data_IF_384350823405
#
_entry.id   IF_384350823405
#
_cell.length_a   1.000
_cell.length_b   1.000
_cell.length_c   1.000
_cell.angle_alpha   90.00
_cell.angle_beta   90.00
_cell.angle_gamma   90.00
#
_symmetry.space_group_name_H-M   'P 1'
#
loop_
_entity.id
_entity.type
_entity.pdbx_description
1 polymer ?
#
# COMPACT_ATOMS: atom_id res chain seq x y z
N UNK A 1 15.72 -22.06 8.84
CA UNK A 1 14.79 -21.14 8.80
C UNK A 1 14.45 -20.81 7.27
N UNK A 2 15.82 -20.35 6.63
CA UNK A 2 15.53 -19.43 5.24
C UNK A 2 15.22 -20.26 3.94
N UNK A 3 15.75 -21.71 3.96
CA UNK A 3 15.22 -22.77 3.00
C UNK A 3 14.17 -22.70 3.15
N UNK A 4 13.58 -23.18 4.11
CA UNK A 4 11.75 -23.29 4.14
C UNK A 4 11.17 -22.17 3.72
N UNK A 5 11.56 -20.77 4.22
CA UNK A 5 10.53 -19.53 4.05
C UNK A 5 10.98 -19.35 2.81
N UNK A 6 11.86 -19.58 1.33
CA UNK A 6 12.01 -19.59 0.65
C UNK A 6 11.09 -20.72 -0.55
N UNK A 7 11.17 -22.13 0.17
CA UNK A 7 10.06 -23.19 -0.34
C UNK A 7 9.16 -22.37 -0.33
N UNK A 8 8.15 -22.46 1.15
CA UNK A 8 6.94 -21.98 1.00
C UNK A 8 6.78 -20.70 -0.32
N UNK A 9 7.66 -19.91 -0.36
CA UNK A 9 7.14 -18.72 -1.27
C UNK A 9 7.25 -19.24 -2.77
N UNK A 10 8.46 -20.03 -3.02
CA UNK A 10 8.28 -20.73 -4.46
C UNK A 10 6.89 -21.48 -4.30
N UNK A 11 6.07 -22.35 -3.49
CA UNK A 11 5.01 -23.11 -3.52
C UNK A 11 4.13 -22.18 -3.73
N UNK A 12 4.12 -21.05 -2.98
CA UNK A 12 2.98 -19.99 -3.27
C UNK A 12 2.97 -19.45 -4.98
N UNK A 13 4.11 -18.94 -5.19
CA UNK A 13 4.49 -18.58 -6.84
C UNK A 13 4.08 -19.68 -7.56
N UNK A 14 3.93 -20.56 -7.68
CA UNK A 14 3.81 -22.15 -8.29
C UNK A 14 2.40 -22.13 -8.32
N UNK A 15 1.99 -22.07 -7.84
CA UNK A 15 0.51 -22.22 -7.05
C UNK A 15 -0.59 -20.90 -8.31
N UNK A 16 0.30 -19.59 -7.70
CA UNK A 16 -0.03 -18.38 -8.44
C UNK A 16 -0.13 -18.59 -10.11
N UNK A 17 1.09 -19.30 -10.62
CA UNK A 17 1.18 -19.18 -11.96
C UNK A 17 0.09 -20.16 -12.67
N UNK A 18 -0.07 -21.08 -12.01
CA UNK A 18 -1.07 -22.25 -12.48
C UNK A 18 -2.34 -21.84 -12.40
N UNK A 19 -2.92 -20.84 -11.60
CA UNK A 19 -4.03 -20.85 -11.46
C UNK A 19 -4.35 -19.29 -12.20
N UNK A 20 -2.88 -18.62 -13.13
CA UNK A 20 -3.05 -17.56 -13.81
C UNK A 20 -3.09 -18.50 -15.26
N UNK A 21 -2.28 -19.12 -15.72
CA UNK A 21 -2.36 -20.44 -16.62
C UNK A 21 -3.84 -20.52 -17.02
N UNK A 22 -4.72 -21.74 -16.01
CA UNK A 22 -5.76 -22.02 -15.50
C UNK A 22 -7.12 -21.11 -16.52
N UNK A 23 -7.07 -19.83 -16.05
CA UNK A 23 -7.30 -18.44 -15.79
C UNK A 23 -7.41 -18.18 -16.95
N UNK A 24 -6.69 -18.52 -18.01
CA UNK A 24 -5.86 -18.04 -19.81
C UNK A 24 -5.80 -16.23 -19.42
N UNK A 25 -5.06 -16.03 -18.44
CA UNK A 25 -4.53 -14.18 -18.14
C UNK A 25 -3.05 -13.96 -18.02
N UNK A 26 -2.59 -15.14 -19.10
CA UNK A 26 -0.96 -15.30 -19.33
C UNK A 26 -0.90 -14.24 -20.55
N UNK A 27 0.21 -12.88 -20.68
CA UNK A 27 0.12 -12.48 -21.16
C UNK A 27 -1.07 -11.31 -21.84
N UNK A 28 -2.41 -11.67 -21.28
CA UNK A 28 -3.45 -10.61 -21.36
C UNK A 28 -3.19 -9.37 -20.79
N UNK A 29 -2.29 -8.49 -20.33
CA UNK A 29 -1.76 -7.28 -19.57
C UNK A 29 -2.85 -7.14 -18.20
N UNK A 30 -2.85 -8.18 -17.69
CA UNK A 30 -3.63 -7.71 -16.65
C UNK A 30 -2.53 -7.63 -15.49
N UNK A 31 -2.84 -6.21 -14.53
CA UNK A 31 -1.52 -6.42 -13.89
C UNK A 31 -1.62 -6.74 -12.69
N UNK A 32 -0.36 -7.56 -11.88
CA UNK A 32 -0.85 -8.33 -10.42
C UNK A 32 0.39 -6.86 -9.96
N UNK A 33 -0.44 -7.23 -8.48
CA UNK A 33 0.24 -6.48 -7.44
C UNK A 33 1.37 -7.07 -6.51
N UNK A 34 1.95 -7.34 -6.19
CA UNK A 34 2.81 -7.59 -5.26
C UNK A 34 3.02 -6.42 -3.95
N UNK A 35 3.25 -7.48 -2.75
CA UNK A 35 3.26 -6.73 -1.79
C UNK A 35 4.33 -6.75 -0.37
N UNK A 36 4.79 -6.15 0.53
CA UNK A 36 5.56 -6.29 1.07
C UNK A 36 5.81 -4.93 2.60
N UNK A 37 5.95 -4.85 3.78
CA UNK A 37 6.13 -4.06 4.50
C UNK A 37 7.11 -3.23 3.78
N UNK A 38 6.60 -1.74 4.19
CA UNK A 38 8.07 -0.98 3.98
C UNK A 38 9.49 -1.08 4.98
N UNK A 39 10.41 -0.18 4.53
CA UNK A 39 11.26 -0.39 5.09
C UNK A 39 11.30 0.57 6.35
N UNK A 40 10.43 0.95 6.79
CA UNK A 40 10.38 1.98 8.21
C UNK A 40 9.18 1.11 8.83
N UNK A 41 8.35 0.16 9.04
CA UNK A 41 7.53 -0.59 8.93
C UNK A 41 8.30 -1.60 9.34
N UNK A 42 9.11 -2.45 8.74
CA UNK A 42 10.11 -3.37 8.66
C UNK A 42 11.25 -3.54 10.10
N UNK A 43 11.93 -2.11 9.71
CA UNK A 43 12.47 -1.55 10.66
C UNK A 43 12.45 -1.63 12.74
N UNK A 44 10.77 -0.92 11.81
CA UNK A 44 10.26 -1.12 13.56
C UNK A 44 9.77 -2.30 14.22
N UNK A 45 9.34 -3.46 13.15
CA UNK A 45 9.08 -4.62 13.51
C UNK A 45 9.86 -5.78 13.86
N UNK A 46 11.12 -5.39 13.40
CA UNK A 46 12.52 -6.42 13.82
C UNK A 46 13.33 -5.64 15.00
N UNK A 47 13.74 -6.86 15.61
CA UNK A 47 14.70 -6.51 16.91
C UNK A 47 16.14 -6.74 16.78
N UNK A 48 17.30 -6.01 17.36
CA UNK A 48 18.37 -6.03 17.35
C UNK A 48 18.86 -7.37 18.34
N UNK A 49 20.19 -8.01 18.29
CA UNK A 49 20.09 -8.94 19.42
C UNK A 49 20.55 -8.65 20.92
N UNK A 50 20.46 -7.14 21.13
CA UNK A 50 20.39 -6.30 22.69
C UNK A 50 18.54 -6.27 23.11
N UNK A 51 18.14 -6.50 22.11
CA UNK A 51 16.36 -6.45 22.10
C UNK A 51 15.88 -4.94 22.18
N UNK A 52 16.54 -4.26 21.41
CA UNK A 52 15.99 -3.03 20.59
C UNK A 52 15.72 -2.83 19.53
N UNK A 53 14.94 -2.01 19.34
CA UNK A 53 13.83 -2.44 17.61
C UNK A 53 15.05 -1.77 16.65
N UNK A 54 15.41 -2.47 15.55
CA UNK A 54 16.42 -1.76 14.38
C UNK A 54 16.22 -0.96 13.49
N UNK A 55 15.28 0.01 13.88
CA UNK A 55 14.72 1.05 13.82
C UNK A 55 15.84 2.15 14.43
N UNK A 56 15.83 1.90 15.70
CA UNK A 56 17.36 2.57 16.53
C UNK A 56 18.61 2.71 15.87
N UNK A 57 19.19 1.82 14.88
CA UNK A 57 19.95 1.49 15.09
C UNK A 57 20.48 2.08 13.33
N UNK A 58 21.10 3.45 13.11
CA UNK A 58 20.93 3.70 11.03
C UNK A 58 22.03 3.20 10.47
N UNK A 59 22.70 2.43 10.79
CA UNK A 59 23.63 0.98 10.07
C UNK A 59 22.59 -0.20 9.77
N UNK A 60 21.63 -0.68 10.36
CA UNK A 60 20.50 -1.84 10.48
C UNK A 60 19.45 -1.39 9.49
N UNK A 61 19.13 -0.10 9.79
CA UNK A 61 17.88 0.52 9.10
C UNK A 61 18.54 0.71 7.63
N UNK A 62 19.65 0.93 7.34
CA UNK A 62 20.18 1.13 5.70
C UNK A 62 20.39 -0.55 5.31
N UNK A 63 20.74 -1.22 5.81
CA UNK A 63 20.96 -2.35 5.88
C UNK A 63 19.50 -3.27 5.19
N UNK A 64 18.59 -3.26 6.33
CA UNK A 64 17.18 -3.60 5.91
C UNK A 64 16.76 -3.21 4.53
N UNK A 65 16.54 -1.64 4.43
CA UNK A 65 16.11 -0.85 3.34
C UNK A 65 16.65 -1.82 2.25
N UNK A 66 18.18 -2.05 1.87
CA UNK A 66 18.73 -1.87 0.58
C UNK A 66 18.23 -3.89 0.91
N UNK A 67 18.41 -4.61 1.43
CA UNK A 67 18.42 -5.78 1.34
C UNK A 67 16.36 -6.47 1.32
N UNK A 68 15.21 -5.56 1.63
CA UNK A 68 14.21 -5.51 1.17
C UNK A 68 13.99 -5.14 -0.33
N UNK A 69 14.69 -3.72 -0.45
CA UNK A 69 14.73 -3.32 -1.94
C UNK A 69 15.24 -4.70 -3.11
N UNK A 70 16.22 -5.21 -3.20
CA UNK A 70 16.82 -6.11 -3.64
C UNK A 70 15.81 -7.33 -3.46
N UNK A 71 15.04 -7.70 -2.92
CA UNK A 71 14.52 -8.78 -2.65
C UNK A 71 13.12 -8.54 -2.87
N UNK A 72 12.66 -7.73 -3.13
CA UNK A 72 11.00 -6.91 -3.60
C UNK A 72 11.00 -6.94 -4.93
N UNK A 73 12.10 -6.65 -5.66
CA UNK A 73 13.22 -6.11 -7.05
C UNK A 73 13.23 -7.51 -7.38
N UNK A 74 13.47 -8.93 -6.97
CA UNK A 74 14.02 -9.79 -7.14
C UNK A 74 12.76 -10.50 -7.65
N UNK A 75 12.18 -10.53 -6.51
CA UNK A 75 10.63 -11.30 -6.43
C UNK A 75 9.68 -10.92 -7.85
N UNK A 76 9.39 -9.46 -7.60
CA UNK A 76 8.55 -9.22 -8.84
C UNK A 76 9.16 -9.17 -10.16
N UNK A 77 10.50 -9.60 -10.43
CA UNK A 77 10.87 -9.68 -11.69
C UNK A 77 10.85 -11.09 -12.03
N UNK A 78 10.53 -12.23 -10.94
CA UNK A 78 10.16 -13.42 -11.18
C UNK A 78 8.83 -13.66 -11.88
N UNK A 79 8.17 -13.23 -10.84
CA UNK A 79 6.68 -12.75 -10.97
C UNK A 79 6.21 -12.16 -12.34
N UNK A 80 6.90 -11.15 -12.60
CA UNK A 80 6.95 -10.50 -14.13
C UNK A 80 7.14 -11.71 -15.40
N UNK A 81 7.87 -12.20 -15.45
CA UNK A 81 8.45 -13.41 -16.04
C UNK A 81 7.79 -14.64 -16.32
N UNK A 82 7.15 -14.98 -15.17
CA UNK A 82 6.46 -16.67 -14.96
C UNK A 82 4.94 -16.25 -15.30
N UNK A 83 4.55 -14.80 -15.18
CA UNK A 83 3.10 -14.22 -15.53
C UNK A 83 3.16 -13.56 -16.94
N UNK A 84 3.92 -13.27 -17.30
CA UNK A 84 3.98 -12.51 -18.60
C UNK A 84 2.95 -11.33 -19.03
N UNK A 85 3.05 -10.58 -17.69
CA UNK A 85 1.78 -9.35 -16.95
C UNK A 85 2.71 -8.19 -16.17
N UNK A 86 2.59 -7.00 -16.39
CA UNK A 86 3.03 -6.37 -15.48
C UNK A 86 2.75 -6.70 -14.11
N UNK A 87 3.66 -5.95 -13.41
CA UNK A 87 3.85 -6.38 -11.71
C UNK A 87 4.20 -5.16 -11.61
N UNK A 88 3.25 -4.64 -10.42
CA UNK A 88 3.79 -3.39 -9.85
C UNK A 88 4.08 -3.73 -8.08
N UNK A 89 4.62 -3.09 -7.47
CA UNK A 89 4.76 -2.70 -6.43
C UNK A 89 4.13 -2.54 -5.02
N UNK A 90 3.58 -2.87 -4.03
CA UNK A 90 3.03 -1.59 -2.80
C UNK A 90 4.32 -2.28 -1.63
N UNK A 91 4.40 -1.21 -0.83
CA UNK A 91 4.83 -0.78 0.12
C UNK A 91 3.85 -0.66 1.01
N UNK A 92 4.08 -1.54 2.75
CA UNK A 92 3.00 -1.48 3.69
C UNK A 92 4.01 -0.23 4.65
N UNK A 93 3.39 0.89 4.46
CA UNK A 93 4.15 2.05 5.93
C UNK A 93 2.65 2.20 7.10
N UNK A 94 2.25 1.38 7.44
CA UNK A 94 1.29 1.91 8.76
C UNK A 94 2.01 2.26 9.73
N UNK A 95 3.21 2.21 10.15
CA UNK A 95 4.11 2.56 11.33
C UNK A 95 4.41 3.88 11.14
N UNK A 96 4.70 4.57 9.64
CA UNK A 96 5.48 5.35 9.44
C UNK A 96 4.97 7.21 10.26
N UNK A 97 3.38 7.03 10.41
CA UNK A 97 3.18 8.05 11.17
C UNK A 97 3.48 8.24 12.90
N UNK A 98 3.66 7.42 13.14
CA UNK A 98 4.23 6.99 14.60
C UNK A 98 5.94 6.48 14.93
N UNK A 99 6.40 6.24 13.73
CA UNK A 99 8.00 6.35 13.90
C UNK A 99 8.52 7.69 13.80
N UNK A 100 7.76 8.81 12.74
CA UNK A 100 8.18 10.33 12.37
C UNK A 100 7.89 10.59 14.06
N UNK A 101 6.94 10.47 14.40
CA UNK A 101 6.33 11.39 15.98
C UNK A 101 7.12 10.72 16.87
N UNK A 102 8.02 10.05 16.88
CA UNK A 102 9.04 9.64 17.67
C UNK A 102 7.73 8.90 18.66
N UNK A 103 6.97 7.69 18.43
CA UNK A 103 5.99 7.35 19.34
C UNK A 103 5.79 5.23 19.33
N UNK A 104 7.06 5.14 18.54
CA UNK A 104 7.24 3.76 19.12
C UNK A 104 7.70 3.09 20.18
N UNK A 105 7.14 2.10 20.73
CA UNK A 105 7.33 1.71 22.20
C UNK A 105 9.01 0.92 21.54
N UNK A 106 9.82 1.38 22.82
CA UNK A 106 10.88 0.68 23.31
C UNK A 106 11.07 -0.35 24.16
N UNK A 107 12.39 -0.87 24.36
CA UNK A 107 12.27 -2.46 24.76
C UNK A 107 11.63 -1.78 26.51
N UNK A 108 11.28 -0.66 27.16
CA UNK A 108 10.64 -0.68 28.20
C UNK A 108 9.63 0.77 27.66
N UNK A 109 8.73 0.87 28.35
CA UNK A 109 7.52 2.31 28.11
C UNK A 109 8.76 3.49 28.96
N UNK A 110 9.67 3.76 29.23
CA UNK A 110 10.31 4.37 29.98
C UNK A 110 11.85 4.56 28.73
N UNK A 111 12.00 3.50 27.86
CA UNK A 111 12.50 4.19 26.60
C UNK A 111 12.24 4.17 25.35
N UNK A 112 11.70 5.19 24.82
CA UNK A 112 10.79 5.58 23.89
C UNK A 112 11.53 5.67 22.49
N UNK A 113 11.51 5.06 21.39
CA UNK A 113 11.91 5.15 20.01
C UNK A 113 12.40 6.57 19.40
N UNK A 114 13.19 7.22 19.14
CA UNK A 114 13.28 8.73 19.23
C UNK A 114 12.40 8.85 17.38
N UNK A 115 12.12 10.16 17.53
CA UNK A 115 11.50 10.64 16.08
C UNK A 115 12.39 10.62 14.59
N UNK A 116 12.19 9.23 14.12
CA UNK A 116 12.63 9.33 12.42
C UNK A 116 12.50 10.46 11.44
N UNK A 117 14.05 10.81 11.30
CA UNK A 117 14.12 11.88 10.53
C UNK A 117 13.00 12.05 9.47
N UNK A 118 12.35 12.57 8.82
CA UNK A 118 11.85 12.84 7.60
C UNK A 118 12.65 12.54 6.17
N UNK A 119 14.26 13.62 6.53
CA UNK A 119 14.79 12.92 5.02
C UNK A 119 15.16 11.32 4.95
N UNK A 120 15.28 10.94 6.17
CA UNK A 120 15.77 9.82 5.92
C UNK A 120 14.56 8.73 5.74
N UNK A 121 13.62 8.95 6.21
CA UNK A 121 12.49 8.66 6.08
C UNK A 121 12.19 8.56 4.57
N UNK A 122 12.15 9.27 4.07
CA UNK A 122 12.20 10.04 2.09
C UNK A 122 13.29 9.07 1.87
N UNK A 123 14.56 9.04 1.98
CA UNK A 123 15.80 8.23 1.52
C UNK A 123 15.51 6.88 1.34
N UNK A 124 14.97 5.85 2.34
CA UNK A 124 14.59 5.12 2.30
C UNK A 124 13.61 4.18 1.50
N UNK A 125 12.48 5.12 1.75
CA UNK A 125 11.21 4.70 0.25
C UNK A 125 11.79 5.02 -0.38
N UNK A 126 12.54 6.42 -0.97
CA UNK A 126 13.17 5.98 -2.22
C UNK A 126 14.12 5.18 -3.11
N UNK A 127 15.06 4.30 -2.16
CA UNK A 127 15.55 3.67 -1.90
C UNK A 127 15.03 2.18 -2.50
N UNK A 128 13.51 2.10 -2.26
CA UNK A 128 13.23 0.89 -2.38
C UNK A 128 12.45 1.05 -3.69
N UNK A 129 11.70 1.89 -3.53
CA UNK A 129 11.20 2.98 -5.49
C UNK A 129 11.96 2.75 -6.52
N UNK A 130 12.99 2.86 -6.57
CA UNK A 130 14.25 2.91 -7.42
C UNK A 130 14.49 1.63 -7.79
N UNK A 131 14.85 0.32 -6.53
CA UNK A 131 15.05 -0.47 -6.91
C UNK A 131 13.85 -1.36 -7.55
N UNK A 132 12.78 -1.45 -7.29
CA UNK A 132 11.65 -1.94 -7.67
C UNK A 132 11.22 -2.01 -9.15
N UNK A 133 12.26 -1.30 -10.15
CA UNK A 133 11.72 -1.61 -11.45
C UNK A 133 10.51 -1.64 -11.63
N UNK A 134 9.51 -0.73 -11.07
CA UNK A 134 7.93 -0.99 -11.31
C UNK A 134 7.48 -0.01 -11.15
N UNK A 135 6.12 0.48 -11.31
CA UNK A 135 5.34 1.46 -10.07
C UNK A 135 5.20 1.14 -9.11
N UNK A 136 5.15 1.89 -7.66
CA UNK A 136 5.06 1.75 -6.46
C UNK A 136 4.16 2.51 -6.06
N UNK A 137 3.26 1.75 -5.31
CA UNK A 137 2.26 2.09 -4.07
C UNK A 137 2.92 2.45 -2.56
N UNK A 138 2.61 3.56 -2.23
CA UNK A 138 2.92 3.47 -0.53
C UNK A 138 1.39 3.39 0.21
N UNK A 139 1.11 2.16 0.98
CA UNK A 139 -0.30 2.12 1.58
C UNK A 139 0.59 2.10 3.02
N UNK A 140 -1.25 2.81 3.61
CA UNK A 140 -0.59 3.20 5.29
C UNK A 140 -2.45 3.48 5.33
N UNK A 141 -2.67 2.99 6.48
CA UNK A 141 -4.06 2.51 6.98
C UNK A 141 -3.97 3.49 8.12
N UNK A 142 -3.25 4.31 8.76
CA UNK A 142 -2.36 5.20 10.13
C UNK A 142 -3.15 6.51 9.80
N UNK A 143 -3.70 6.98 10.82
CA UNK A 143 -4.03 8.70 10.94
C UNK A 143 -2.96 9.30 10.70
N UNK A 144 -2.29 10.55 10.15
CA UNK A 144 -1.56 11.43 10.45
C UNK A 144 -0.91 11.14 9.05
N UNK A 145 -1.16 11.10 7.41
CA UNK A 145 -0.21 10.19 6.87
C UNK A 145 0.89 11.99 6.27
N UNK A 146 2.17 11.41 6.78
CA UNK A 146 3.17 12.83 5.86
C UNK A 146 2.87 12.79 5.00
N UNK A 147 1.93 13.83 4.28
CA UNK A 147 1.89 14.21 2.79
C UNK A 147 2.95 14.80 2.49
N UNK A 148 3.62 16.00 2.99
CA UNK A 148 4.46 16.32 2.82
C UNK A 148 6.37 15.55 2.25
N UNK A 149 6.39 14.57 3.08
CA UNK A 149 7.47 13.41 3.01
C UNK A 149 6.87 13.05 1.87
N UNK A 150 5.88 12.27 1.80
CA UNK A 150 4.91 11.46 0.73
C UNK A 150 5.36 12.70 -0.97
N UNK A 151 5.09 13.51 -0.94
CA UNK A 151 5.17 14.79 -2.06
C UNK A 151 6.37 14.53 -2.47
N UNK A 152 7.96 14.43 -1.53
CA UNK A 152 9.21 14.91 -1.87
C UNK A 152 9.16 13.34 -2.56
N UNK A 153 9.16 12.31 -2.14
CA UNK A 153 9.17 11.34 -2.50
C UNK A 153 8.92 10.69 -3.83
N UNK A 154 9.55 9.77 -4.65
CA UNK A 154 9.68 9.03 -5.94
C UNK A 154 8.01 7.77 -6.14
N UNK A 155 7.52 7.57 -4.84
CA UNK A 155 6.02 7.19 -5.27
C UNK A 155 5.35 7.32 -6.37
N UNK A 156 4.79 6.30 -6.90
CA UNK A 156 4.25 6.40 -7.89
C UNK A 156 2.30 6.45 -7.20
N UNK A 157 2.08 5.99 -6.74
CA UNK A 157 0.89 6.39 -6.48
C UNK A 157 0.81 6.09 -4.39
N UNK A 158 -0.27 6.52 -3.58
CA UNK A 158 -1.00 6.41 -2.29
C UNK A 158 -2.26 5.54 -1.76
N UNK A 159 -2.18 4.39 -1.17
CA UNK A 159 -3.51 4.19 -0.65
C UNK A 159 -3.82 4.35 0.65
N UNK A 160 -4.83 4.53 1.28
CA UNK A 160 -5.01 5.13 2.25
C UNK A 160 -6.13 4.69 2.79
N UNK A 161 -6.72 5.19 4.19
CA UNK A 161 -8.07 4.42 4.81
C UNK A 161 -8.29 6.16 4.54
N UNK A 162 -9.94 6.40 3.87
CA UNK A 162 -10.46 7.66 3.98
C UNK A 162 -11.03 8.21 5.14
N UNK A 163 -11.03 7.18 6.24
CA UNK A 163 -12.07 7.24 7.55
C UNK A 163 -10.87 7.75 8.57
N UNK A 164 -9.86 7.78 8.09
CA UNK A 164 -8.87 8.28 9.01
C UNK A 164 -8.22 9.76 8.61
N UNK A 165 -8.62 10.45 7.65
CA UNK A 165 -8.56 12.00 6.79
C UNK A 165 -8.92 12.83 7.42
N UNK A 166 -8.44 14.23 7.79
CA UNK A 166 -8.55 15.02 8.58
C UNK A 166 -8.69 16.33 7.25
N UNK A 167 -9.34 17.62 7.35
CA UNK A 167 -9.00 18.50 6.20
C UNK A 167 -7.61 18.77 5.64
N UNK A 168 -6.86 18.68 6.53
CA UNK A 168 -5.42 18.93 6.16
C UNK A 168 -5.16 17.51 5.03
N UNK A 169 -5.44 16.88 5.63
CA UNK A 169 -5.12 15.86 4.64
C UNK A 169 -5.87 15.73 3.22
N UNK A 170 -6.72 16.23 3.02
CA UNK A 170 -7.35 16.51 1.94
C UNK A 170 -6.30 17.52 1.10
N UNK A 171 -5.96 18.65 1.76
CA UNK A 171 -5.06 19.20 0.74
C UNK A 171 -3.93 18.74 0.58
N UNK A 172 -3.06 18.01 1.27
CA UNK A 172 -2.26 17.09 1.08
C UNK A 172 -2.32 15.80 -0.08
N UNK A 173 -3.43 15.54 -0.09
CA UNK A 173 -3.76 14.58 -0.85
C UNK A 173 -4.42 15.55 -2.60
N UNK A 174 -5.00 16.72 -2.33
CA UNK A 174 -5.01 17.24 -3.72
C UNK A 174 -3.73 17.41 -4.18
N UNK A 175 -2.95 18.14 -3.46
CA UNK A 175 -1.14 18.13 -4.29
C UNK A 175 -0.68 17.08 -4.64
N UNK A 176 -0.73 15.94 -4.00
CA UNK A 176 -0.33 14.36 -4.46
C UNK A 176 -0.70 14.36 -5.83
N UNK A 177 -2.31 14.72 -5.95
CA UNK A 177 -2.88 13.98 -7.15
C UNK A 177 -2.84 15.16 -8.16
N UNK A 178 -2.60 16.42 -8.02
CA UNK A 178 -2.09 17.98 -9.23
C UNK A 178 -0.62 17.03 -9.33
N UNK A 179 0.29 16.63 -9.22
CA UNK A 179 1.82 16.11 -9.23
C UNK A 179 1.56 15.39 -10.21
N UNK A 180 0.61 14.42 -10.68
CA UNK A 180 -0.07 13.65 -11.75
C UNK A 180 0.67 12.12 -11.22
N UNK A 181 0.41 12.07 -10.01
CA UNK A 181 0.27 11.01 -9.10
C UNK A 181 -1.06 10.00 -8.71
N UNK A 182 -1.06 8.63 -8.19
CA UNK A 182 -2.13 8.27 -7.94
C UNK A 182 -2.57 8.15 -6.07
N UNK A 183 -3.93 8.49 -6.50
CA UNK A 183 -4.22 8.11 -4.64
C UNK A 183 -5.00 6.95 -4.68
N UNK A 184 -5.31 5.94 -4.02
CA UNK A 184 -6.09 4.70 -3.68
C UNK A 184 -7.01 4.93 -2.89
N UNK A 185 -8.29 5.13 -2.83
CA UNK A 185 -9.29 5.30 -1.43
C UNK A 185 -9.80 3.71 -0.94
N UNK A 186 -9.52 3.46 0.37
CA UNK A 186 -9.94 2.12 0.65
C UNK A 186 -11.40 2.09 1.14
N UNK A 187 -12.24 2.38 0.68
CA UNK A 187 -14.28 2.52 1.06
C UNK A 187 -14.23 0.98 1.23
N UNK A 188 -14.12 0.03 0.85
CA UNK A 188 -14.84 -1.33 1.27
C UNK A 188 -13.97 -1.24 2.56
N UNK A 189 -14.92 -2.15 3.95
CA UNK A 189 -14.34 -2.28 5.10
C UNK A 189 -13.92 -3.78 4.82
N UNK A 190 -12.70 -3.88 5.40
CA UNK A 190 -11.48 -4.89 5.44
C UNK A 190 -12.02 -6.41 6.27
N UNK A 191 -13.29 -6.00 7.29
CA UNK A 191 -14.23 -6.73 7.84
C UNK A 191 -15.38 -6.76 7.21
N UNK A 192 -16.19 -8.16 7.39
CA UNK A 192 -17.66 -8.16 7.12
C UNK A 192 -18.42 -7.11 8.02
N UNK A 193 -19.25 -6.01 8.05
CA UNK A 193 -19.92 -5.23 8.64
C UNK A 193 -21.01 -6.08 8.62
N UNK A 194 -21.97 -5.27 10.01
CA UNK A 194 -23.53 -5.69 10.15
C UNK A 194 -24.15 -5.83 8.70
N UNK A 195 -24.24 -4.65 7.92
CA UNK A 195 -24.93 -4.53 7.21
C UNK A 195 -23.76 -4.48 5.78
N UNK A 196 -23.70 -5.19 4.53
CA UNK A 196 -23.26 -5.37 3.48
C UNK A 196 -23.90 -3.99 2.59
N UNK A 197 -22.36 -3.31 2.26
CA UNK A 197 -23.23 -2.28 1.15
C UNK A 197 -23.18 -2.34 0.40
N UNK A 198 -23.69 -1.73 -0.67
CA UNK A 198 -24.19 -1.91 -2.34
C UNK A 198 -22.85 -1.28 -3.30
N UNK A 199 -22.91 -1.64 -3.97
CA UNK A 199 -21.34 -1.06 -4.96
C UNK A 199 -21.75 0.56 -4.79
N UNK A 200 -22.68 0.91 -5.09
CA UNK A 200 -23.18 2.39 -5.17
C UNK A 200 -23.05 2.93 -3.84
N UNK A 201 -23.34 2.54 -2.98
CA UNK A 201 -23.14 2.76 -1.38
C UNK A 201 -21.05 3.25 -1.22
N UNK A 202 -20.74 2.36 -1.96
CA UNK A 202 -18.80 2.23 -2.22
C UNK A 202 -18.61 3.60 -3.18
N UNK A 203 -19.44 3.53 -4.25
CA UNK A 203 -19.41 4.48 -5.08
C UNK A 203 -19.55 5.82 -4.81
N UNK A 204 -20.47 6.10 -3.88
CA UNK A 204 -20.75 7.42 -3.29
C UNK A 204 -19.58 7.60 -2.10
N UNK A 205 -19.14 6.60 -1.20
CA UNK A 205 -18.39 6.95 -0.62
C UNK A 205 -17.11 7.39 -1.33
N UNK A 206 -16.77 6.83 -2.61
CA UNK A 206 -15.69 7.66 -2.99
C UNK A 206 -15.61 8.69 -4.11
N UNK A 207 -16.69 9.39 -4.00
CA UNK A 207 -17.26 10.63 -4.68
C UNK A 207 -17.52 11.31 -3.55
N UNK A 208 -17.84 10.83 -2.51
CA UNK A 208 -17.95 12.27 -1.45
C UNK A 208 -16.57 12.40 -0.81
N UNK A 209 -15.28 12.10 -0.72
CA UNK A 209 -13.95 11.73 -0.46
C UNK A 209 -13.90 12.90 -2.25
N UNK A 210 -13.74 12.72 -2.70
CA UNK A 210 -12.96 12.99 -4.42
C UNK A 210 -14.04 14.88 -4.55
N UNK A 211 -15.16 15.10 -3.97
CA UNK A 211 -15.38 15.89 -4.19
C UNK A 211 -15.19 17.53 -2.99
N UNK A 212 -14.82 16.72 -2.25
CA UNK A 212 -13.88 17.36 -1.58
C UNK A 212 -12.65 17.80 -1.42
N UNK A 213 -12.40 17.52 -2.65
CA UNK A 213 -10.46 17.80 -3.50
C UNK A 213 -11.05 18.82 -4.18
N UNK A 214 -12.11 19.44 -4.49
CA UNK A 214 -12.47 20.43 -5.36
C UNK A 214 -11.47 20.03 -7.47
N UNK A 215 -11.44 19.03 -7.50
CA UNK A 215 -11.10 19.04 -9.15
C UNK A 215 -12.23 18.25 -9.55
N UNK A 216 -12.12 18.39 -11.06
CA UNK A 216 -13.41 17.90 -12.06
C UNK A 216 -13.32 16.60 -12.20
N UNK A 217 -14.14 15.60 -11.62
CA UNK A 217 -14.36 14.23 -11.77
C UNK A 217 -13.81 13.40 -12.66
N UNK A 218 -13.63 13.85 -13.54
CA UNK A 218 -12.98 13.40 -14.88
C UNK A 218 -11.26 13.13 -14.73
N UNK A 219 -10.86 14.49 -14.10
CA UNK A 219 -9.57 14.60 -13.66
C UNK A 219 -9.21 12.99 -12.81
N UNK A 220 -10.19 13.23 -12.02
CA UNK A 220 -9.89 12.16 -10.70
C UNK A 220 -10.05 10.02 -11.45
N UNK A 221 -10.93 10.22 -12.49
CA UNK A 221 -11.16 8.83 -13.14
C UNK A 221 -9.73 8.07 -13.57
N UNK A 222 -8.53 8.75 -13.91
CA UNK A 222 -7.50 7.93 -14.06
C UNK A 222 -6.70 8.47 -13.04
N UNK A 223 -6.93 8.86 -11.88
CA UNK A 223 -5.66 9.05 -10.56
C UNK A 223 -6.11 8.89 -9.32
N UNK A 224 -7.31 8.26 -9.19
CA UNK A 224 -7.90 7.55 -8.04
C UNK A 224 -8.57 6.36 -8.32
N UNK A 225 -8.29 5.17 -7.39
CA UNK A 225 -8.32 3.86 -6.93
C UNK A 225 -9.32 3.89 -5.99
N UNK A 226 -9.80 2.52 -6.03
CA UNK A 226 -10.37 1.96 -4.81
C UNK A 226 -9.82 0.30 -4.77
N UNK A 227 -10.27 0.41 -2.96
CA UNK A 227 -10.02 -0.59 -2.29
C UNK A 227 -10.49 -1.03 -1.05
N UNK A 228 -9.89 -2.51 -0.38
CA UNK A 228 -10.40 -2.45 1.06
C UNK A 228 -9.60 -1.50 1.76
N UNK A 229 -9.76 -1.11 2.59
CA UNK A 229 -8.99 0.17 3.76
C UNK A 229 -8.31 -0.49 4.62
N UNK A 230 -7.64 -2.02 4.30
CA UNK A 230 -6.29 -2.56 4.61
C UNK A 230 -6.81 -4.13 4.41
N UNK A 231 -5.60 -4.82 4.44
CA UNK A 231 -5.44 -6.35 3.81
C UNK A 231 -6.67 -6.93 4.58
N UNK A 232 -6.87 -8.66 3.67
CA UNK A 232 -8.47 -9.01 3.87
C UNK A 232 -7.94 -10.60 4.67
N UNK A 233 -6.53 -10.03 5.31
CA UNK A 233 -5.76 -11.72 6.30
C UNK A 233 -7.01 -11.80 7.25
N UNK A 234 -8.19 -11.09 8.02
CA UNK A 234 -8.30 -11.37 9.36
C UNK A 234 -9.89 -11.86 8.79
N UNK A 235 -10.40 -11.21 7.37
CA UNK A 235 -11.62 -11.82 6.90
C UNK A 235 -12.11 -12.94 6.48
N UNK A 236 -13.51 -13.56 6.58
CA UNK A 236 -14.00 -14.38 5.88
C UNK A 236 -13.67 -15.08 4.28
N UNK A 237 -13.33 -15.93 3.49
CA UNK A 237 -13.25 -16.12 2.40
C UNK A 237 -14.20 -15.55 1.53
N UNK A 238 -15.82 -15.66 1.88
CA UNK A 238 -16.42 -14.98 1.28
C UNK A 238 -16.84 -13.39 1.27
N UNK A 239 -16.16 -13.19 2.77
CA UNK A 239 -15.98 -11.70 2.78
C UNK A 239 -15.14 -11.19 1.92
N UNK A 240 -14.09 -12.03 1.63
CA UNK A 240 -12.97 -11.29 1.13
C UNK A 240 -13.53 -11.36 -0.41
N UNK A 241 -14.05 -12.39 -1.28
CA UNK A 241 -14.91 -12.21 -2.05
C UNK A 241 -15.89 -11.19 -2.96
N UNK A 242 -16.69 -11.13 -1.44
CA UNK A 242 -17.64 -10.23 -1.56
C UNK A 242 -16.77 -8.10 -1.64
N UNK A 243 -15.82 -8.49 -0.84
CA UNK A 243 -15.16 -7.05 -0.56
C UNK A 243 -14.53 -6.31 -1.96
N UNK A 244 -13.82 -7.58 -2.56
CA UNK A 244 -13.17 -7.24 -4.05
C UNK A 244 -14.28 -7.30 -4.96
N UNK A 245 -15.14 -7.64 -5.03
CA UNK A 245 -16.27 -7.63 -6.30
C UNK A 245 -17.18 -6.23 -5.61
N UNK A 246 -17.17 -5.61 -4.85
CA UNK A 246 -17.54 -4.75 -4.76
C UNK A 246 -16.49 -3.59 -5.24
N UNK A 247 -15.31 -3.49 -4.46
CA UNK A 247 -13.85 -2.95 -5.15
C UNK A 247 -14.23 -2.39 -6.33
N UNK A 248 -14.23 -3.38 -7.42
CA UNK A 248 -14.77 -3.78 -8.93
C UNK A 248 -15.45 -3.26 -9.06
N UNK A 249 -17.00 -3.19 -8.76
CA UNK A 249 -18.36 -2.79 -9.36
C UNK A 249 -18.24 -0.93 -9.09
N UNK A 250 -17.79 -1.15 -7.96
CA UNK A 250 -17.79 0.59 -7.35
C UNK A 250 -16.41 1.47 -8.64
N UNK A 251 -15.43 0.89 -9.08
CA UNK A 251 -14.32 1.38 -9.86
C UNK A 251 -14.90 1.43 -11.28
N UNK A 252 -15.77 0.22 -11.34
CA UNK A 252 -16.75 0.16 -12.99
C UNK A 252 -17.53 1.02 -12.94
N UNK A 253 -18.52 1.64 -11.99
CA UNK A 253 -19.73 2.52 -12.06
C UNK A 253 -18.95 3.97 -11.99
N UNK A 254 -17.62 3.77 -11.42
CA UNK A 254 -16.83 5.47 -11.22
C UNK A 254 -16.28 5.69 -13.04
N UNK A 255 -15.67 4.98 -13.65
CA UNK A 255 -15.35 4.79 -14.47
C UNK A 255 -16.12 5.34 -15.51
N UNK A 256 -17.73 4.52 -15.64
CA UNK A 256 -18.34 4.70 -16.75
C UNK A 256 -19.18 6.17 -16.92
N UNK A 257 -19.74 6.73 -15.72
CA UNK A 257 -19.99 7.80 -15.67
C UNK A 257 -20.09 8.26 -13.95
N UNK A 258 -18.61 9.13 -14.34
CA UNK A 258 -18.61 10.00 -12.99
C UNK A 258 -19.58 10.75 -12.45
N UNK A 259 -20.22 11.68 -13.19
CA UNK A 259 -21.27 12.42 -12.76
C UNK A 259 -22.81 11.82 -12.69
N UNK A 260 -23.25 10.74 -12.95
CA UNK A 260 -23.89 9.73 -12.42
C UNK A 260 -24.25 9.54 -11.76
N UNK A 261 -22.87 9.61 -10.03
CA UNK A 261 -22.91 9.28 -8.54
C UNK A 261 -22.77 9.81 -8.20
#
# INVERSE_FOLDING_TARGET
>A
MTRRAISLLDEDCDALEEAWEVAGLRGGGRVVKVQAPGPITLAAGLELANGHRAITDPGAVRDLAASLAEGVAAHRADLARRLETPVVVQFDEPLLPTALGGRLTGVTSLSPVAPLEEAVAGALIDTCVAAAGADVALHSCAAGIPWELLQRSTIHAVSVDPTTLTAADLDGMAAFVESGRTVILGVVPAAAPERRPSAEEVAGALVAVTDRLGFARSALRDRVGVTPACGLAGATPQWARTAIELAAKAAEAFAQDPDAI
#
